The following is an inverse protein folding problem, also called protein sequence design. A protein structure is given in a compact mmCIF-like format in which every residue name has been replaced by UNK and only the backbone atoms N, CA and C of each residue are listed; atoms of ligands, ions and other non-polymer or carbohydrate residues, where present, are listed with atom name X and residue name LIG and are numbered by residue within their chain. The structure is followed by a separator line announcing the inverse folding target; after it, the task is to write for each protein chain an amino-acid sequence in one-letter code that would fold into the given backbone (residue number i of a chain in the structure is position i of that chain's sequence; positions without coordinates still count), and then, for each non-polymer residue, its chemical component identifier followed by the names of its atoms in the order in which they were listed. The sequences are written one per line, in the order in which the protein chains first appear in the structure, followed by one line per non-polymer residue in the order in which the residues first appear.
data_IF_195738257882
#
_entry.id   IF_195738257882
#
_cell.length_a   1.000
_cell.length_b   1.000
_cell.length_c   1.000
_cell.angle_alpha   90.00
_cell.angle_beta   90.00
_cell.angle_gamma   90.00
#
_symmetry.space_group_name_H-M   'P 1'
#
loop_
_entity.id
_entity.type
_entity.pdbx_description
1 polymer ?
#
# COMPACT_ATOMS: atom_id res chain seq x y z
N UNK A 1 -14.33 14.77 15.51
CA UNK A 1 -14.30 14.33 13.86
C UNK A 1 -15.45 14.40 12.97
N UNK A 2 -15.48 15.11 12.07
CA UNK A 2 -16.76 14.93 11.57
C UNK A 2 -17.22 13.83 10.64
N UNK A 3 -16.21 13.26 10.28
CA UNK A 3 -16.53 11.70 9.20
C UNK A 3 -16.33 10.19 10.09
N UNK A 4 -15.19 10.61 10.80
CA UNK A 4 -14.95 9.29 11.78
C UNK A 4 -16.05 8.27 11.70
N UNK A 5 -15.71 6.94 11.24
CA UNK A 5 -15.95 5.77 10.96
C UNK A 5 -16.73 5.66 9.91
N UNK A 6 -16.06 6.37 8.56
CA UNK A 6 -16.70 6.10 7.19
C UNK A 6 -15.35 4.80 6.19
N UNK A 7 -14.23 4.87 6.87
CA UNK A 7 -13.31 3.78 6.03
C UNK A 7 -12.10 4.80 5.80
N UNK A 8 -12.48 6.05 5.62
CA UNK A 8 -11.39 7.21 5.62
C UNK A 8 -10.44 7.79 6.02
N UNK A 9 -9.25 7.75 6.17
CA UNK A 9 -8.59 8.74 7.02
C UNK A 9 -8.84 10.39 6.60
N UNK A 10 -9.25 11.24 7.28
CA UNK A 10 -9.58 12.60 6.97
C UNK A 10 -8.68 13.37 7.36
N UNK A 11 -8.39 14.66 7.08
CA UNK A 11 -7.32 15.41 7.55
C UNK A 11 -7.21 15.55 8.87
N UNK A 12 -8.05 15.02 10.07
CA UNK A 12 -8.04 15.19 11.17
C UNK A 12 -7.71 14.29 12.02
N UNK A 13 -7.90 13.18 11.42
CA UNK A 13 -8.19 11.27 11.55
C UNK A 13 -6.98 11.12 11.78
N UNK A 14 -6.27 9.99 12.39
CA UNK A 14 -5.18 9.41 12.45
C UNK A 14 -4.83 7.71 11.98
N UNK A 15 -6.52 7.32 11.99
CA UNK A 15 -7.03 6.05 11.68
C UNK A 15 -8.55 5.92 11.50
N UNK A 16 -8.97 5.76 10.91
CA UNK A 16 -10.54 4.80 10.36
C UNK A 16 -10.67 3.70 10.09
N UNK A 17 -11.11 2.98 11.43
CA UNK A 17 -11.48 1.37 11.67
C UNK A 17 -13.27 0.76 11.00
N UNK A 18 -13.82 2.50 10.99
CA UNK A 18 -15.50 2.64 10.49
C UNK A 18 -16.48 2.33 11.32
N UNK A 19 -17.35 1.47 11.66
CA UNK A 19 -17.90 1.74 12.80
C UNK A 19 -17.77 1.42 13.58
N UNK A 20 -18.22 1.48 14.99
CA UNK A 20 -18.05 1.22 16.05
C UNK A 20 -18.22 -0.25 16.51
N UNK A 21 -18.38 -0.93 16.07
CA UNK A 21 -18.40 -2.29 16.16
C UNK A 21 -17.32 -2.80 15.30
N UNK A 22 -16.58 -2.22 13.70
CA UNK A 22 -15.21 -2.77 13.25
C UNK A 22 -14.44 -2.43 14.53
N UNK A 23 -14.17 -1.06 14.71
CA UNK A 23 -13.04 -0.63 15.86
C UNK A 23 -13.17 -1.03 17.24
N UNK A 24 -14.01 -1.95 17.64
CA UNK A 24 -13.88 -2.93 18.49
C UNK A 24 -13.14 -4.33 18.57
N UNK A 25 -12.68 -4.46 17.08
CA UNK A 25 -12.09 -5.63 16.48
C UNK A 25 -10.84 -5.28 16.23
N UNK A 26 -10.35 -3.78 16.07
CA UNK A 26 -9.05 -3.29 16.07
C UNK A 26 -8.30 -2.82 16.90
N UNK A 27 -7.23 -3.74 17.04
CA UNK A 27 -6.50 -3.29 18.03
C UNK A 27 -5.47 -1.48 18.01
N UNK A 28 -5.30 -1.42 16.90
CA UNK A 28 -4.61 -0.22 16.85
C UNK A 28 -5.55 1.04 16.36
N UNK A 29 -6.60 1.18 15.96
CA UNK A 29 -7.61 2.51 16.22
C UNK A 29 -8.72 2.14 17.05
N UNK A 30 -9.10 3.23 17.40
CA UNK A 30 -10.14 3.95 18.27
C UNK A 30 -11.39 4.01 17.64
N UNK A 31 -12.24 4.29 18.55
CA UNK A 31 -13.64 4.92 17.99
C UNK A 31 -13.35 6.46 17.61
N UNK A 32 -12.85 7.24 18.74
CA UNK A 32 -12.52 8.10 18.36
C UNK A 32 -11.05 8.38 17.32
N UNK A 33 -11.34 7.80 16.31
CA UNK A 33 -9.96 8.24 14.85
C UNK A 33 -8.94 7.99 15.40
N UNK A 34 -8.70 7.60 16.24
CA UNK A 34 -7.18 8.12 17.10
C UNK A 34 -6.60 6.36 16.48
N UNK A 35 -4.83 6.99 16.95
CA UNK A 35 -4.45 5.70 17.18
C UNK A 35 -4.36 5.16 18.74
N UNK A 36 -4.51 3.72 18.94
CA UNK A 36 -4.22 3.48 20.24
C UNK A 36 -3.02 3.74 20.85
N UNK A 37 -2.30 3.92 22.73
CA UNK A 37 -1.17 4.00 23.16
C UNK A 37 -0.19 3.10 22.59
N UNK A 38 0.80 3.12 21.70
CA UNK A 38 1.92 2.57 21.27
C UNK A 38 1.58 1.95 19.80
N UNK A 39 0.74 2.43 19.17
CA UNK A 39 0.18 2.26 17.67
C UNK A 39 1.05 3.56 16.88
N UNK A 40 1.49 3.20 16.28
CA UNK A 40 2.15 4.26 14.91
C UNK A 40 1.23 4.22 13.30
N UNK A 41 0.16 3.42 12.96
CA UNK A 41 -0.03 2.76 11.79
C UNK A 41 -1.47 2.12 12.32
N UNK A 42 -2.43 1.52 11.32
CA UNK A 42 -3.61 0.55 11.42
C UNK A 42 -3.49 -0.22 10.19
N UNK A 43 -3.78 0.23 8.86
CA UNK A 43 -4.37 -0.40 8.27
C UNK A 43 -3.58 -0.23 6.46
N UNK A 44 -2.20 0.37 6.77
CA UNK A 44 -1.54 0.73 5.58
C UNK A 44 -0.61 -0.65 5.52
N UNK A 45 0.09 -0.63 3.88
CA UNK A 45 0.60 -2.05 3.75
C UNK A 45 1.48 -2.50 4.06
N UNK A 46 2.48 -1.33 4.90
CA UNK A 46 3.64 -1.48 5.55
C UNK A 46 3.21 -1.89 7.47
N UNK A 47 2.13 -1.51 7.35
CA UNK A 47 1.44 -1.69 9.28
C UNK A 47 1.51 -3.40 9.34
N UNK A 48 2.40 -4.10 10.27
CA UNK A 48 2.01 -5.18 11.22
C UNK A 48 2.03 -4.88 12.64
N UNK A 49 0.82 -5.29 13.28
CA UNK A 49 1.03 -5.13 14.87
C UNK A 49 0.71 -4.05 15.43
N UNK A 50 0.29 -2.96 14.35
CA UNK A 50 -0.10 -1.42 14.74
C UNK A 50 1.36 -0.70 14.93
N UNK A 51 2.62 -1.76 14.91
CA UNK A 51 3.85 -1.17 14.50
C UNK A 51 4.70 -1.28 12.45
N UNK A 52 5.66 -1.01 12.36
CA UNK A 52 6.29 -1.09 11.10
C UNK A 52 6.93 -3.07 10.64
N UNK A 53 6.11 -3.12 9.30
CA UNK A 53 6.31 -4.09 8.71
C UNK A 53 7.65 -4.45 8.85
N UNK A 54 8.13 -5.83 9.16
CA UNK A 54 9.56 -6.12 8.70
C UNK A 54 10.22 -5.72 7.47
N UNK A 55 11.84 -5.70 7.64
CA UNK A 55 12.00 -5.31 6.08
C UNK A 55 12.07 -6.54 5.51
N UNK A 56 11.96 -6.04 3.99
CA UNK A 56 11.40 -7.28 3.05
C UNK A 56 10.07 -7.84 3.20
N UNK A 57 9.31 -7.50 3.83
CA UNK A 57 7.66 -7.64 3.84
C UNK A 57 7.31 -7.30 2.72
N UNK A 58 6.63 -8.21 1.13
CA UNK A 58 6.06 -7.57 0.49
C UNK A 58 4.53 -7.11 0.58
N UNK A 59 4.85 -5.79 -0.21
CA UNK A 59 3.60 -5.21 0.23
C UNK A 59 3.14 -4.53 -0.79
N UNK A 60 3.65 -4.68 -1.93
CA UNK A 60 3.16 -4.44 -3.90
C UNK A 60 3.45 -5.97 -4.54
N UNK A 61 2.92 -6.80 -4.99
CA UNK A 61 3.18 -7.87 -5.74
C UNK A 61 3.28 -7.18 -7.54
N UNK A 62 4.35 -7.94 -8.19
CA UNK A 62 4.17 -7.36 -9.57
C UNK A 62 2.99 -8.02 -9.95
N UNK A 63 2.65 -6.46 -10.92
CA UNK A 63 1.67 -6.91 -11.65
C UNK A 63 1.26 -7.08 -13.30
N UNK A 64 2.59 -6.80 -13.58
CA UNK A 64 2.95 -7.52 -14.83
C UNK A 64 4.66 -7.60 -15.29
N UNK A 65 4.51 -7.86 -16.78
CA UNK A 65 5.99 -8.31 -16.96
C UNK A 65 7.22 -7.68 -16.68
N UNK A 66 7.02 -5.91 -16.78
CA UNK A 66 7.69 -4.68 -16.85
C UNK A 66 7.24 -3.94 -15.33
N UNK A 67 6.91 -4.76 -14.23
CA UNK A 67 6.87 -4.51 -13.22
C UNK A 67 7.62 -5.34 -11.79
N UNK A 68 8.02 -4.25 -11.31
CA UNK A 68 9.19 -4.62 -10.43
C UNK A 68 8.15 -4.87 -8.56
N UNK A 69 8.39 -5.82 -8.17
CA UNK A 69 7.75 -6.16 -6.57
C UNK A 69 8.35 -5.11 -5.40
N UNK A 70 7.41 -4.42 -4.96
CA UNK A 70 7.56 -3.42 -3.49
C UNK A 70 7.94 -4.63 -2.20
N UNK A 71 8.52 -3.76 -1.27
CA UNK A 71 9.05 -4.22 -0.02
C UNK A 71 8.91 -3.26 1.19
N UNK A 72 8.21 -3.50 2.02
CA UNK A 72 8.55 -2.90 3.27
C UNK A 72 9.84 -2.60 3.67
N UNK A 73 10.18 -1.44 3.97
CA UNK A 73 11.76 -1.22 4.80
C UNK A 73 12.08 -1.24 6.13
N UNK A 74 11.00 -1.50 6.61
CA UNK A 74 10.94 -1.01 7.95
C UNK A 74 11.12 -0.32 8.95
N UNK A 75 10.73 0.75 8.09
CA UNK A 75 11.16 2.26 8.90
C UNK A 75 9.69 3.08 8.32
N UNK A 76 9.05 2.90 7.95
CA UNK A 76 7.69 3.36 7.33
C UNK A 76 6.83 2.36 6.83
N UNK A 77 5.52 2.59 7.32
CA UNK A 77 4.13 2.07 7.39
C UNK A 77 3.62 2.02 6.01
N UNK A 78 4.15 3.23 5.41
CA UNK A 78 3.56 3.43 3.73
C UNK A 78 4.54 2.58 3.14
N UNK A 79 3.91 1.37 1.95
CA UNK A 79 4.53 0.93 0.92
C UNK A 79 5.49 2.23 -0.13
N UNK A 80 7.03 1.50 -0.03
CA UNK A 80 7.60 2.95 -1.27
C UNK A 80 6.73 2.73 -1.99
N UNK A 81 7.25 3.63 -3.09
CA UNK A 81 6.55 4.29 -4.76
C UNK A 81 6.99 3.25 -5.23
N UNK A 82 5.73 2.71 -6.63
CA UNK A 82 5.66 1.83 -7.67
C UNK A 82 7.04 2.24 -8.75
N UNK A 83 7.48 1.12 -8.32
CA UNK A 83 8.82 1.02 -9.48
C UNK A 83 8.36 0.35 -10.49
N UNK A 84 8.78 -0.17 -11.39
CA UNK A 84 8.82 -0.75 -12.77
C UNK A 84 10.36 -0.74 -13.73
N UNK A 85 10.61 -1.98 -14.40
CA UNK A 85 11.75 -2.21 -14.92
C UNK A 85 11.91 -1.42 -16.59
N UNK A 86 13.02 -0.71 -15.96
CA UNK A 86 13.57 0.36 -17.11
C UNK A 86 12.99 0.39 -18.36
N UNK A 87 12.58 1.44 -18.75
CA UNK A 87 12.24 1.77 -20.23
C UNK A 87 13.15 1.34 -21.26
N UNK A 88 12.70 0.57 -22.16
CA UNK A 88 13.51 0.37 -23.22
C UNK A 88 13.99 -1.85 -22.81
N UNK A 89 13.56 -2.24 -21.29
CA UNK A 89 13.60 -3.51 -21.14
C UNK A 89 12.99 -4.25 -22.17
N UNK A 90 13.38 -5.65 -22.83
CA UNK A 90 12.57 -6.38 -23.91
C UNK A 90 11.52 -7.04 -23.30
N UNK A 91 10.06 -7.05 -23.38
CA UNK A 91 8.90 -8.08 -22.85
C UNK A 91 8.49 -8.31 -23.35
N UNK A 92 8.53 -8.31 -24.92
CA UNK A 92 8.02 -9.74 -25.69
C UNK A 92 8.79 -10.08 -27.15
N UNK A 93 8.54 -10.37 -28.50
CA UNK A 93 9.46 -10.22 -28.93
C UNK A 93 9.97 -8.99 -29.89
N UNK A 94 8.68 -8.95 -30.49
CA UNK A 94 9.22 -6.84 -30.77
C UNK A 94 8.59 -5.79 -30.26
N UNK A 95 8.25 -6.01 -28.53
CA UNK A 95 8.11 -5.19 -27.24
C UNK A 95 8.69 -4.69 -26.39
N UNK A 96 9.01 -3.62 -26.09
CA UNK A 96 9.82 -3.12 -24.64
C UNK A 96 8.74 -2.55 -23.30
N UNK A 97 9.08 -2.61 -22.59
CA UNK A 97 8.58 -1.94 -21.07
C UNK A 97 8.85 -0.37 -21.30
N UNK A 98 7.65 0.53 -21.20
CA UNK A 98 7.37 1.55 -21.33
C UNK A 98 6.59 1.92 -20.04
N UNK A 99 7.02 2.98 -19.01
CA UNK A 99 6.33 3.50 -17.77
C UNK A 99 5.93 2.34 -17.23
N UNK A 100 6.36 0.99 -16.65
CA UNK A 100 5.81 -0.08 -16.54
C UNK A 100 4.72 -1.04 -16.97
N UNK A 101 4.54 -0.85 -18.09
CA UNK A 101 3.98 -1.56 -19.24
C UNK A 101 4.38 -2.10 -20.45
N UNK A 102 4.22 -3.11 -21.05
CA UNK A 102 5.06 -4.04 -22.24
C UNK A 102 4.14 -2.98 -23.41
N UNK A 103 5.14 -2.36 -24.11
CA UNK A 103 4.50 -1.62 -25.52
C UNK A 103 5.04 -2.33 -26.37
N UNK A 104 3.69 -3.64 -27.16
CA UNK A 104 3.92 -4.19 -28.46
C UNK A 104 2.70 -3.78 -29.19
N UNK A 105 2.72 -3.74 -30.37
CA UNK A 105 2.36 -3.49 -31.11
C UNK A 105 0.83 -4.63 -31.64
N UNK A 106 1.05 -5.70 -30.98
CA UNK A 106 0.38 -6.82 -31.20
C UNK A 106 -0.89 -7.50 -30.01
N UNK A 107 0.09 -6.64 -29.28
CA UNK A 107 -0.55 -6.34 -27.81
C UNK A 107 -1.64 -5.25 -27.77
N UNK A 108 -1.29 -4.48 -28.26
CA UNK A 108 -2.07 -3.15 -28.77
C UNK A 108 -3.43 -2.87 -29.83
N UNK A 109 -3.51 -4.30 -30.61
CA UNK A 109 -4.47 -4.69 -31.69
C UNK A 109 -5.37 -5.73 -31.05
#
# INVERSE_FOLDING_TARGET
YKFCGNFKVDNDEQCDCGSQKACYSDPCCGNDCRLTPGSICDKELCCANCTYSPSGTLCRPIQNICDLPEYCNGTKYICPDDTYLQDGTPCSEEGYCYKGNCTDRNIQC
#
